data_IF_511515679500
#
_entry.id   IF_511515679500
#
_cell.length_a   1.000
_cell.length_b   1.000
_cell.length_c   1.000
_cell.angle_alpha   90.00
_cell.angle_beta   90.00
_cell.angle_gamma   90.00
#
_symmetry.space_group_name_H-M   'P 1'
#
loop_
_entity.id
_entity.type
_entity.pdbx_description
1 polymer ?
#
# COMPACT_ATOMS: atom_id res chain seq x y z
N UNK A 1 -21.18 -6.61 42.73
CA UNK A 1 -20.45 -5.59 42.27
C UNK A 1 -20.09 -5.73 40.26
N UNK A 2 -21.26 -4.52 39.81
CA UNK A 2 -20.83 -4.02 38.53
C UNK A 2 -20.28 -2.52 38.30
N UNK A 3 -19.28 -2.53 37.52
CA UNK A 3 -18.85 -0.91 37.13
C UNK A 3 -19.22 -0.82 35.85
N UNK A 4 -20.04 -0.29 35.64
CA UNK A 4 -20.97 0.22 34.34
C UNK A 4 -19.56 0.98 33.43
N UNK A 5 -19.30 0.89 32.68
CA UNK A 5 -18.66 1.65 31.19
C UNK A 5 -19.16 3.14 31.04
N UNK A 6 -18.73 4.21 31.24
CA UNK A 6 -19.48 5.04 30.88
C UNK A 6 -19.13 5.55 28.96
N UNK A 7 -20.07 5.36 28.28
CA UNK A 7 -20.11 5.98 27.19
C UNK A 7 -19.63 7.50 26.61
N UNK A 8 -18.36 7.32 25.47
CA UNK A 8 -18.66 8.86 25.57
C UNK A 8 -19.72 9.42 24.51
N UNK A 9 -19.84 10.87 24.63
CA UNK A 9 -21.32 11.79 23.27
C UNK A 9 -20.45 11.95 22.33
N UNK A 10 -21.56 11.68 21.38
CA UNK A 10 -20.99 12.10 19.64
C UNK A 10 -21.21 13.53 19.52
N UNK A 11 -20.19 14.14 18.50
CA UNK A 11 -19.98 15.75 18.68
C UNK A 11 -20.94 16.00 17.27
N UNK A 12 -21.84 16.66 16.91
CA UNK A 12 -22.13 16.95 15.64
C UNK A 12 -21.78 18.23 15.23
N UNK A 13 -21.08 18.55 14.03
CA UNK A 13 -20.25 19.69 13.49
C UNK A 13 -21.09 20.26 12.21
N UNK A 14 -21.91 21.76 13.07
CA UNK A 14 -22.31 23.01 12.15
C UNK A 14 -21.45 23.37 11.28
N UNK A 15 -21.87 23.40 9.91
CA UNK A 15 -21.48 24.41 9.04
C UNK A 15 -22.31 25.62 8.67
N UNK A 16 -21.34 26.81 9.18
CA UNK A 16 -21.77 28.59 8.33
C UNK A 16 -20.81 29.01 7.93
N UNK A 17 -20.31 30.10 8.00
CA UNK A 17 -20.92 30.41 5.95
C UNK A 17 -19.72 31.64 5.25
N UNK A 18 -20.19 31.57 3.99
CA UNK A 18 -19.78 32.82 3.12
C UNK A 18 -18.29 33.19 2.71
N UNK A 19 -18.19 33.40 1.22
CA UNK A 19 -18.05 34.37 0.34
C UNK A 19 -16.96 35.61 0.40
N UNK A 20 -16.15 35.39 -0.56
CA UNK A 20 -16.09 36.87 -1.71
C UNK A 20 -15.00 36.87 -3.15
N UNK A 21 -15.63 36.78 -4.35
CA UNK A 21 -15.26 36.92 -5.57
C UNK A 21 -14.22 37.96 -5.13
N UNK A 22 -13.06 38.12 -6.47
CA UNK A 22 -12.32 39.42 -6.92
C UNK A 22 -11.79 38.92 -8.30
N UNK A 23 -12.13 39.53 -9.59
CA UNK A 23 -11.41 39.70 -10.84
C UNK A 23 -10.51 40.33 -10.77
N UNK A 24 -9.26 39.18 -11.11
CA UNK A 24 -7.84 40.11 -11.53
C UNK A 24 -7.51 39.91 -13.02
N UNK A 25 -7.41 40.49 -14.15
CA UNK A 25 -6.84 40.64 -15.29
C UNK A 25 -5.27 41.14 -15.39
N UNK A 26 -4.88 40.24 -16.04
CA UNK A 26 -3.22 40.62 -16.74
C UNK A 26 -1.70 39.97 -17.28
N UNK A 27 -2.49 39.53 -18.15
CA UNK A 27 -1.02 39.74 -18.88
C UNK A 27 -0.18 38.54 -19.60
N UNK A 28 0.13 38.87 -20.91
CA UNK A 28 0.60 37.48 -21.20
C UNK A 28 2.09 36.69 -21.59
N UNK A 29 2.45 35.96 -21.42
CA UNK A 29 4.01 35.89 -21.49
C UNK A 29 3.92 33.74 -22.29
N UNK A 30 4.01 33.86 -23.19
CA UNK A 30 4.28 32.36 -24.14
C UNK A 30 5.45 31.97 -23.81
N UNK A 31 5.03 30.67 -23.05
CA UNK A 31 5.82 29.47 -23.11
C UNK A 31 5.12 28.14 -23.87
N UNK A 32 5.99 27.22 -24.23
CA UNK A 32 5.06 26.10 -25.04
C UNK A 32 4.51 25.52 -24.03
N UNK A 33 3.21 24.71 -24.36
CA UNK A 33 2.20 24.05 -23.80
C UNK A 33 2.62 22.63 -23.46
N UNK A 34 3.56 22.16 -22.63
CA UNK A 34 3.53 20.60 -22.36
C UNK A 34 2.06 20.61 -21.68
N UNK A 35 1.53 19.31 -22.53
CA UNK A 35 0.80 18.89 -22.25
C UNK A 35 0.74 18.52 -20.77
N UNK A 36 0.08 18.89 -19.80
CA UNK A 36 -0.03 18.59 -18.28
C UNK A 36 -0.85 17.05 -18.57
N UNK A 37 -0.28 16.22 -18.22
CA UNK A 37 -0.72 14.91 -17.84
C UNK A 37 -1.78 14.75 -16.74
N UNK A 38 -2.88 14.60 -16.82
CA UNK A 38 -4.12 14.31 -15.64
C UNK A 38 -3.52 14.38 -14.65
N UNK A 39 -3.18 15.06 -13.34
CA UNK A 39 -3.41 14.64 -11.81
C UNK A 39 -3.21 13.69 -11.56
N UNK A 40 -1.99 13.59 -11.40
CA UNK A 40 -1.52 12.04 -11.03
C UNK A 40 -0.89 12.17 -9.54
N UNK A 41 -1.10 11.23 -8.27
CA UNK A 41 -1.20 11.13 -6.68
C UNK A 41 0.46 10.62 -6.51
N UNK A 42 1.44 11.10 -5.98
CA UNK A 42 2.59 10.48 -5.29
C UNK A 42 2.06 10.67 -4.05
N UNK A 43 1.31 10.31 -3.60
CA UNK A 43 1.47 10.71 -1.75
C UNK A 43 2.28 9.95 -1.35
N UNK A 44 2.99 10.72 -0.34
CA UNK A 44 4.20 11.24 0.28
C UNK A 44 5.04 9.67 0.37
N UNK A 45 5.46 8.50 0.06
CA UNK A 45 5.85 7.21 0.53
C UNK A 45 6.90 7.39 1.62
N UNK A 46 6.49 7.00 2.92
CA UNK A 46 7.21 7.25 3.89
C UNK A 46 6.97 9.14 4.75
N UNK A 47 6.24 9.59 4.58
CA UNK A 47 5.82 10.37 5.13
C UNK A 47 6.33 10.60 6.55
N UNK A 48 6.60 11.53 7.26
CA UNK A 48 7.69 11.32 8.89
C UNK A 48 6.58 10.94 9.52
N UNK A 49 6.60 9.29 9.84
CA UNK A 49 5.85 8.62 10.92
C UNK A 49 5.94 8.67 11.91
N UNK A 50 5.37 7.92 12.90
CA UNK A 50 5.96 7.66 14.40
C UNK A 50 6.84 6.50 14.20
N UNK A 51 8.20 7.01 14.65
CA UNK A 51 9.38 5.92 15.01
C UNK A 51 9.35 4.67 14.69
N UNK A 52 10.01 3.93 13.81
CA UNK A 52 9.59 2.62 13.60
C UNK A 52 10.98 1.88 14.44
N UNK A 53 10.80 0.96 15.41
CA UNK A 53 11.80 0.53 16.09
C UNK A 53 12.69 -0.11 15.10
N UNK A 54 12.18 -0.74 13.75
CA UNK A 54 12.83 -1.10 12.59
C UNK A 54 12.75 0.02 11.27
N UNK A 55 13.81 -0.49 10.64
CA UNK A 55 14.46 -0.03 9.81
C UNK A 55 14.05 -0.65 8.51
N UNK A 56 14.54 -0.47 6.88
CA UNK A 56 14.51 -1.04 5.90
C UNK A 56 15.24 -2.59 6.11
N UNK A 57 16.29 -2.27 6.38
CA UNK A 57 17.60 -3.79 6.79
C UNK A 57 17.08 -4.56 7.87
N UNK A 58 15.96 -3.98 8.54
CA UNK A 58 14.88 -5.16 9.76
C UNK A 58 14.43 -5.87 8.62
N UNK A 59 13.49 -5.44 7.97
CA UNK A 59 12.72 -5.82 7.31
C UNK A 59 13.12 -7.23 6.18
N UNK A 60 14.62 -6.85 5.95
CA UNK A 60 14.76 -7.71 4.78
C UNK A 60 15.82 -8.67 5.41
N UNK A 61 16.38 -8.54 6.05
CA UNK A 61 17.65 -9.80 6.43
C UNK A 61 17.46 -9.90 8.05
N UNK A 62 18.23 -11.11 8.30
CA UNK A 62 17.74 -11.97 9.52
C UNK A 62 18.67 -11.84 10.83
N UNK A 63 19.76 -10.61 10.62
CA UNK A 63 20.44 -10.18 11.37
C UNK A 63 20.15 -9.45 12.94
N UNK A 64 18.86 -9.10 13.00
CA UNK A 64 18.32 -8.66 14.39
C UNK A 64 17.07 -9.44 14.55
N UNK A 65 16.23 -9.10 13.26
CA UNK A 65 14.47 -10.57 13.16
C UNK A 65 14.57 -11.14 12.30
N UNK A 66 14.82 -12.46 12.41
CA UNK A 66 14.32 -13.76 11.64
C UNK A 66 13.08 -13.70 11.30
N UNK A 67 12.23 -13.38 11.44
CA UNK A 67 10.54 -13.29 10.79
C UNK A 67 9.65 -12.09 11.27
N UNK A 68 8.98 -11.94 10.27
CA UNK A 68 7.97 -10.51 9.95
C UNK A 68 6.58 -11.49 10.95
N UNK A 69 6.19 -10.71 11.35
CA UNK A 69 4.61 -10.35 11.84
C UNK A 69 3.88 -9.30 11.00
N UNK A 70 2.93 -9.44 10.39
CA UNK A 70 1.91 -8.56 9.80
C UNK A 70 0.89 -8.80 10.89
N UNK A 71 0.36 -7.65 11.48
CA UNK A 71 -0.84 -7.32 12.49
C UNK A 71 -2.29 -6.35 11.26
N UNK A 72 -2.80 -7.40 10.71
CA UNK A 72 -3.96 -7.05 9.97
C UNK A 72 -5.30 -6.51 10.49
N UNK A 73 -5.39 -4.86 10.65
CA UNK A 73 -6.64 -4.81 11.33
C UNK A 73 -7.89 -4.07 10.34
N UNK A 74 -9.20 -4.66 10.71
CA UNK A 74 -10.23 -4.36 9.42
C UNK A 74 -11.01 -3.89 9.74
N UNK A 75 -11.64 -2.78 8.70
CA UNK A 75 -13.48 -2.29 9.06
C UNK A 75 -14.29 -3.23 8.91
N UNK A 76 -15.60 -3.26 9.33
CA UNK A 76 -16.21 -4.43 9.45
C UNK A 76 -16.35 -4.76 8.25
N UNK A 77 -16.22 -5.93 7.55
CA UNK A 77 -16.55 -6.06 5.95
C UNK A 77 -15.37 -6.21 4.90
N UNK A 78 -14.54 -5.50 5.27
CA UNK A 78 -13.31 -5.01 4.69
C UNK A 78 -11.95 -5.54 4.70
N UNK A 79 -12.09 -6.86 5.24
CA UNK A 79 -10.68 -7.58 4.98
C UNK A 79 -10.12 -7.77 3.73
N UNK A 80 -9.10 -8.29 3.66
CA UNK A 80 -7.94 -8.71 2.44
C UNK A 80 -9.14 -10.19 2.36
N UNK A 81 -9.06 -10.08 1.01
CA UNK A 81 -9.64 -11.47 0.01
C UNK A 81 -9.11 -12.94 0.48
N UNK A 82 -9.37 -13.95 1.18
CA UNK A 82 -8.77 -14.68 1.44
C UNK A 82 -7.52 -15.42 0.42
N UNK A 83 -7.94 -14.95 -0.68
CA UNK A 83 -7.26 -15.37 -2.15
C UNK A 83 -5.90 -15.20 -2.23
N UNK A 84 -5.76 -12.95 -1.90
CA UNK A 84 -4.72 -12.59 -1.78
C UNK A 84 -3.91 -12.84 -1.13
N UNK A 85 -4.17 -12.62 0.22
CA UNK A 85 -2.97 -13.77 1.52
C UNK A 85 -2.64 -14.47 0.81
N UNK A 86 -3.02 -15.81 0.58
CA UNK A 86 -2.73 -16.82 -0.38
C UNK A 86 -1.63 -16.62 -0.78
N UNK A 87 -2.31 -15.59 -1.95
CA UNK A 87 -0.96 -15.58 -3.12
C UNK A 87 0.06 -14.63 -2.03
N UNK A 88 0.15 -13.83 -2.20
CA UNK A 88 0.98 -13.23 -1.29
C UNK A 88 1.98 -14.03 -0.53
N UNK A 89 1.20 -14.88 0.87
CA UNK A 89 2.27 -16.27 1.56
C UNK A 89 3.48 -16.93 0.51
N UNK A 90 2.31 -16.88 -0.45
CA UNK A 90 3.06 -18.15 -1.69
C UNK A 90 4.34 -17.28 -2.65
N UNK A 91 3.69 -16.03 -2.60
CA UNK A 91 4.93 -15.02 -3.04
C UNK A 91 6.51 -14.13 -2.14
N UNK A 92 5.81 -14.55 -1.11
CA UNK A 92 6.99 -14.09 0.11
C UNK A 92 7.71 -15.30 0.26
N UNK A 93 6.95 -16.56 0.56
CA UNK A 93 7.60 -17.81 0.85
C UNK A 93 8.57 -18.15 -0.59
N UNK A 94 8.31 -17.89 -1.71
CA UNK A 94 9.18 -18.23 -2.97
C UNK A 94 10.14 -17.06 -2.93
N UNK A 95 10.12 -15.87 -2.57
CA UNK A 95 10.91 -14.87 -2.11
C UNK A 95 12.33 -15.08 -0.99
N UNK A 96 11.79 -15.88 0.13
CA UNK A 96 12.83 -16.63 0.98
C UNK A 96 13.56 -17.96 0.44
N UNK A 97 12.39 -18.60 -0.01
CA UNK A 97 13.48 -20.28 -0.78
C UNK A 97 14.76 -19.23 -1.39
N UNK A 98 14.60 -18.36 -2.67
CA UNK A 98 15.30 -18.46 -3.78
C UNK A 98 16.44 -17.06 -3.19
N UNK A 99 16.29 -16.60 -2.00
CA UNK A 99 17.03 -15.55 -0.89
C UNK A 99 16.91 -14.47 -1.21
N UNK A 100 16.19 -14.03 -1.65
CA UNK A 100 15.61 -12.37 -1.87
C UNK A 100 15.15 -11.79 -0.74
N UNK A 101 14.91 -12.64 0.29
CA UNK A 101 14.24 -12.03 1.73
C UNK A 101 15.06 -13.42 2.66
N UNK A 102 16.17 -12.77 3.81
CA UNK A 102 16.52 -13.38 4.53
C UNK A 102 15.53 -13.12 5.71
N UNK A 103 14.47 -14.12 6.16
CA UNK A 103 13.84 -14.59 7.04
C UNK A 103 13.05 -15.94 7.45
N UNK A 104 14.14 -16.94 7.82
CA UNK A 104 13.94 -17.91 7.58
C UNK A 104 12.50 -18.38 8.67
N UNK A 105 12.58 -17.51 9.34
CA UNK A 105 11.55 -17.84 10.27
C UNK A 105 10.27 -17.31 9.47
N UNK A 106 9.56 -16.74 8.29
CA UNK A 106 8.57 -16.78 7.62
C UNK A 106 8.23 -15.55 7.69
N UNK A 107 7.30 -15.32 7.11
CA UNK A 107 6.10 -14.08 7.23
C UNK A 107 4.60 -14.34 7.72
N UNK A 108 4.17 -13.74 9.10
CA UNK A 108 3.52 -14.12 9.25
C UNK A 108 2.06 -13.43 9.07
N UNK A 109 0.64 -13.71 8.87
CA UNK A 109 -0.37 -12.79 8.37
C UNK A 109 -1.64 -13.18 9.81
N UNK A 110 -1.69 -12.23 10.80
CA UNK A 110 -2.54 -12.04 11.56
C UNK A 110 -3.56 -10.96 11.90
N UNK A 111 -4.84 -11.60 11.28
CA UNK A 111 -5.72 -10.69 11.66
C UNK A 111 -6.43 -10.37 13.28
N UNK A 112 -6.23 -9.27 13.75
CA UNK A 112 -6.33 -9.42 15.31
C UNK A 112 -7.65 -8.82 15.33
N UNK A 113 -8.11 -7.23 14.91
CA UNK A 113 -9.36 -6.70 15.45
C UNK A 113 -10.23 -6.35 14.40
N UNK A 114 -11.44 -5.87 14.10
CA UNK A 114 -12.60 -5.56 13.82
C UNK A 114 -13.16 -4.31 14.03
N UNK A 115 -12.86 -3.16 13.30
CA UNK A 115 -13.25 -2.26 13.57
C UNK A 115 -14.69 -1.92 13.16
N UNK A 116 -15.66 -0.57 13.94
CA UNK A 116 -16.66 -0.49 13.01
C UNK A 116 -16.28 0.56 11.44
N UNK A 117 -17.29 0.13 10.27
CA UNK A 117 -17.31 0.92 9.29
C UNK A 117 -17.39 2.75 9.15
N UNK A 118 -16.73 3.64 8.45
CA UNK A 118 -16.64 4.80 8.63
C UNK A 118 -17.93 5.33 8.07
N UNK A 119 -18.40 4.01 7.20
CA UNK A 119 -19.83 4.55 6.61
C UNK A 119 -19.36 5.27 5.25
N UNK A 120 -17.87 4.78 4.68
CA UNK A 120 -17.91 5.01 3.54
C UNK A 120 -17.31 6.35 3.47
N UNK A 121 -16.30 7.27 4.15
CA UNK A 121 -16.30 8.43 3.84
C UNK A 121 -14.87 8.87 3.20
N UNK A 122 -14.31 9.85 3.44
CA UNK A 122 -13.07 10.10 2.68
C UNK A 122 -12.32 10.15 4.12
N UNK A 123 -11.18 9.70 3.99
CA UNK A 123 -10.07 9.36 4.91
C UNK A 123 -9.05 10.30 4.83
N UNK A 124 -8.64 11.60 6.28
CA UNK A 124 -7.64 11.92 5.66
C UNK A 124 -6.02 10.97 6.38
N UNK A 125 -4.76 11.23 6.06
CA UNK A 125 -3.44 10.43 6.63
C UNK A 125 -3.65 10.74 8.06
N UNK A 126 -3.92 11.62 8.62
CA UNK A 126 -3.81 12.00 10.14
C UNK A 126 -5.04 11.27 11.15
N UNK A 127 -6.47 11.03 10.58
CA UNK A 127 -7.21 9.77 10.86
C UNK A 127 -6.46 8.74 11.33
N UNK A 128 -5.86 8.11 9.58
CA UNK A 128 -5.38 6.47 9.23
C UNK A 128 -4.12 6.39 10.76
N UNK A 129 -3.28 7.88 10.48
CA UNK A 129 -1.81 7.43 11.15
C UNK A 129 -2.78 7.46 12.98
N UNK A 130 -3.43 8.07 13.15
CA UNK A 130 -4.30 8.22 14.98
C UNK A 130 -4.98 6.27 14.70
N UNK A 131 -5.71 6.08 14.09
CA UNK A 131 -5.75 4.62 14.37
C UNK A 131 -5.32 3.52 14.22
N UNK A 132 -4.12 3.30 13.06
CA UNK A 132 -3.14 3.09 13.18
C UNK A 132 -2.47 2.60 14.68
N UNK A 133 -1.80 3.80 14.58
CA UNK A 133 -1.29 3.89 16.43
C UNK A 133 -2.04 3.17 17.38
N UNK A 134 -3.05 3.50 17.49
CA UNK A 134 -4.05 3.23 18.60
C UNK A 134 -4.56 1.81 18.45
N UNK A 135 -3.94 0.94 17.37
CA UNK A 135 -4.65 -0.35 17.43
C UNK A 135 -3.36 -1.16 16.35
N UNK A 136 -2.59 -0.80 16.63
CA UNK A 136 -1.34 -1.60 16.55
C UNK A 136 -0.97 -1.82 17.79
N UNK A 137 -1.25 -3.10 18.68
CA UNK A 137 -1.48 -3.66 19.74
C UNK A 137 -1.26 -5.37 19.36
N UNK A 138 -1.00 -5.78 18.77
CA UNK A 138 -0.99 -7.43 18.48
C UNK A 138 0.47 -7.21 19.19
N UNK A 139 0.41 -8.35 20.31
CA UNK A 139 1.80 -9.16 20.27
C UNK A 139 2.97 -9.61 19.57
N UNK A 140 3.90 -8.84 19.62
CA UNK A 140 4.76 -9.38 18.76
C UNK A 140 5.94 -10.01 19.96
N UNK A 141 5.90 -11.73 18.71
CA UNK A 141 6.84 -12.85 18.98
C UNK A 141 8.54 -12.21 19.20
N UNK A 142 9.18 -12.67 20.11
CA UNK A 142 10.52 -12.47 20.12
C UNK A 142 11.30 -12.82 18.99
N UNK A 143 12.19 -11.85 18.69
CA UNK A 143 12.86 -11.94 17.35
C UNK A 143 11.97 -11.74 15.92
N UNK A 144 10.63 -11.15 16.29
CA UNK A 144 10.48 -10.46 15.55
C UNK A 144 10.31 -8.94 14.60
N UNK A 145 10.25 -8.54 13.32
CA UNK A 145 9.91 -7.31 13.53
C UNK A 145 8.20 -7.30 13.29
N UNK A 146 7.39 -6.28 13.15
CA UNK A 146 6.17 -6.61 12.81
C UNK A 146 6.01 -5.15 12.11
N UNK A 147 4.99 -5.08 11.06
CA UNK A 147 4.11 -4.36 10.42
C UNK A 147 2.95 -4.11 10.66
N UNK A 148 2.35 -3.35 11.04
CA UNK A 148 0.90 -2.87 10.69
C UNK A 148 0.29 -2.50 9.80
N UNK A 149 -0.88 -3.08 9.29
CA UNK A 149 -2.21 -3.25 7.93
C UNK A 149 -3.03 -2.52 8.58
N UNK A 150 -3.99 -1.61 7.63
CA UNK A 150 -5.01 -1.28 8.23
C UNK A 150 -6.08 -1.38 7.09
N UNK A 151 -6.95 -2.13 7.06
CA UNK A 151 -7.98 -2.18 5.98
C UNK A 151 -9.52 -1.44 6.36
N UNK A 152 -9.25 0.08 5.58
CA UNK A 152 -10.58 0.84 5.19
C UNK A 152 -11.61 0.46 4.23
N UNK A 153 -12.92 1.15 4.51
CA UNK A 153 -13.76 1.34 3.67
C UNK A 153 -13.37 2.95 3.16
N UNK A 154 -14.35 3.56 2.04
CA UNK A 154 -14.30 4.72 1.71
C UNK A 154 -13.04 5.03 0.94
N UNK A 155 -12.53 5.89 1.02
CA UNK A 155 -11.58 6.99 -0.01
C UNK A 155 -11.32 7.44 0.63
N UNK A 156 -9.58 8.26 -0.02
CA UNK A 156 -8.25 8.68 0.59
C UNK A 156 -8.56 10.52 -0.05
N UNK A 157 -8.11 11.37 1.16
CA UNK A 157 -8.14 12.51 0.79
C UNK A 157 -7.11 12.70 -0.13
N UNK A 158 -6.39 12.34 -1.05
CA UNK A 158 -5.63 12.34 -1.96
C UNK A 158 -6.11 12.19 -3.47
N UNK A 159 -7.51 11.19 -3.44
CA UNK A 159 -8.03 10.72 -4.49
C UNK A 159 -8.85 11.91 -5.43
N UNK A 160 -7.78 11.47 -7.05
CA UNK A 160 -8.05 12.85 -8.17
C UNK A 160 -8.61 12.24 -9.30
N UNK A 161 -9.71 12.80 -9.79
CA UNK A 161 -10.17 12.67 -10.71
C UNK A 161 -10.94 11.34 -10.80
N UNK A 162 -10.65 10.22 -11.71
CA UNK A 162 -10.76 9.25 -11.79
C UNK A 162 -9.96 8.34 -10.84
N UNK A 163 -8.54 8.57 -10.84
CA UNK A 163 -7.26 7.87 -9.61
C UNK A 163 -8.07 7.71 -8.45
N UNK A 164 -7.84 6.44 -8.05
CA UNK A 164 -8.10 6.31 -6.82
C UNK A 164 -6.74 6.11 -5.93
N UNK A 165 -6.03 6.22 -4.39
CA UNK A 165 -5.46 5.22 -3.91
C UNK A 165 -5.91 3.96 -3.69
N UNK A 166 -5.47 2.88 -3.79
CA UNK A 166 -5.54 1.54 -2.86
C UNK A 166 -4.62 0.91 -2.25
N UNK A 167 -3.64 1.32 -1.93
CA UNK A 167 -2.72 1.24 -0.68
C UNK A 167 -1.94 2.34 -0.54
N UNK A 168 -0.96 2.45 1.02
CA UNK A 168 0.01 3.21 0.79
C UNK A 168 0.80 2.48 2.27
N UNK A 169 1.91 2.87 1.98
CA UNK A 169 3.16 2.06 2.92
C UNK A 169 3.36 3.57 4.03
N UNK A 170 4.10 3.71 5.06
CA UNK A 170 4.29 4.60 5.83
C UNK A 170 4.96 4.41 7.41
N UNK A 171 5.98 5.70 7.74
CA UNK A 171 6.63 5.62 9.07
C UNK A 171 7.59 3.99 8.94
N UNK A 172 7.77 3.01 7.92
CA UNK A 172 8.80 2.13 8.08
C UNK A 172 8.05 0.89 8.44
N UNK A 173 6.91 0.86 8.90
CA UNK A 173 5.79 -0.11 9.45
C UNK A 173 4.54 -0.48 9.07
N UNK A 174 3.76 0.63 8.84
CA UNK A 174 2.92 1.04 8.59
C UNK A 174 2.05 0.48 7.39
N UNK A 175 0.94 -0.01 7.44
CA UNK A 175 -0.04 0.29 5.72
C UNK A 175 -1.53 0.56 5.74
N UNK A 176 -1.62 1.18 4.74
CA UNK A 176 -3.86 1.11 4.51
C UNK A 176 -3.86 0.78 3.21
N UNK A 177 -5.13 -0.39 3.46
CA UNK A 177 -5.27 -0.78 2.81
C UNK A 177 -6.74 -0.28 2.29
N UNK A 178 -7.58 0.09 0.83
CA UNK A 178 -8.49 1.15 0.77
C UNK A 178 -9.31 -0.48 -0.10
N UNK A 179 -10.14 -0.83 0.91
CA UNK A 179 -11.29 -1.92 -0.31
C UNK A 179 -11.80 -1.31 -0.53
N UNK A 180 -12.28 -0.41 -0.61
CA UNK A 180 -13.98 0.29 -1.01
C UNK A 180 -13.46 0.99 -3.03
N UNK A 181 -11.97 1.16 -2.90
CA UNK A 181 -11.31 1.36 -4.03
C UNK A 181 -11.09 0.52 -4.65
N UNK A 182 -10.08 -0.94 -4.08
CA UNK A 182 -10.25 -1.84 -5.31
C UNK A 182 -11.19 -2.72 -5.59
N UNK A 183 -12.13 -2.41 -4.48
CA UNK A 183 -13.84 -3.38 -5.14
C UNK A 183 -14.09 -2.74 -6.62
N UNK A 184 -14.18 -1.43 -6.37
CA UNK A 184 -14.97 -0.06 -7.23
C UNK A 184 -13.83 -0.53 -8.63
N UNK A 185 -12.80 -0.29 -8.21
CA UNK A 185 -12.10 -0.20 -9.45
C UNK A 185 -12.26 -2.11 -10.13
N UNK A 186 -11.87 -2.03 -9.46
CA UNK A 186 -12.23 -4.12 -10.24
C UNK A 186 -13.86 -4.27 -10.97
N UNK A 187 -14.83 -3.93 -10.20
CA UNK A 187 -16.27 -3.36 -11.02
C UNK A 187 -16.41 -2.68 -11.88
N UNK A 188 -15.47 -1.26 -12.18
CA UNK A 188 -15.63 -0.42 -13.16
C UNK A 188 -14.43 -0.57 -14.31
N UNK A 189 -13.90 -1.63 -14.32
CA UNK A 189 -12.53 -1.99 -15.27
C UNK A 189 -13.26 -2.60 -16.28
N UNK A 190 -13.04 -1.92 -18.21
CA UNK A 190 -13.41 -2.26 -18.77
C UNK A 190 -13.18 -3.53 -19.43
N UNK A 191 -11.28 -3.77 -18.92
CA UNK A 191 -10.36 -5.29 -18.84
C UNK A 191 -11.06 -6.09 -18.58
N UNK A 192 -11.38 -5.89 -17.13
CA UNK A 192 -12.41 -7.19 -16.47
C UNK A 192 -13.44 -7.42 -16.38
N UNK A 193 -14.40 -6.26 -17.16
CA UNK A 193 -15.56 -7.01 -17.90
C UNK A 193 -15.14 -8.13 -19.04
N UNK A 194 -13.82 -8.04 -19.44
CA UNK A 194 -14.28 -9.20 -20.47
C UNK A 194 -14.19 -10.84 -19.85
N UNK A 195 -13.82 -10.82 -18.65
CA UNK A 195 -13.22 -11.80 -17.88
C UNK A 195 -13.97 -12.22 -16.64
N UNK A 196 -15.68 -12.02 -16.83
CA UNK A 196 -16.68 -11.85 -16.02
C UNK A 196 -16.33 -13.44 -14.69
N UNK A 197 -15.97 -14.53 -15.40
CA UNK A 197 -16.04 -15.58 -14.56
C UNK A 197 -14.62 -15.85 -13.89
N UNK A 198 -13.51 -14.98 -14.06
CA UNK A 198 -12.26 -15.02 -13.04
C UNK A 198 -11.82 -13.62 -12.67
N UNK A 199 -12.89 -12.78 -12.45
CA UNK A 199 -12.83 -11.73 -11.69
C UNK A 199 -12.38 -11.33 -10.75
N UNK A 200 -12.87 -12.41 -9.55
CA UNK A 200 -12.85 -11.96 -8.15
C UNK A 200 -11.34 -13.35 -8.03
N UNK A 201 -10.68 -13.47 -8.95
CA UNK A 201 -9.66 -14.35 -8.54
C UNK A 201 -8.60 -12.95 -9.52
N UNK A 202 -8.46 -12.39 -10.22
CA UNK A 202 -8.13 -10.89 -10.71
C UNK A 202 -8.37 -9.95 -9.81
N UNK A 203 -9.47 -10.04 -9.22
CA UNK A 203 -9.30 -8.91 -8.29
C UNK A 203 -8.68 -8.95 -6.27
N UNK A 204 -8.75 -10.40 -6.45
CA UNK A 204 -7.78 -10.72 -5.19
C UNK A 204 -5.85 -10.39 -5.72
N UNK A 205 -5.51 -10.90 -6.95
CA UNK A 205 -4.35 -10.79 -7.61
C UNK A 205 -4.25 -9.27 -7.51
N UNK A 206 -4.90 -8.25 -8.00
CA UNK A 206 -4.90 -6.70 -7.68
C UNK A 206 -4.54 -6.63 -6.00
N UNK A 207 -5.22 -6.80 -5.37
CA UNK A 207 -5.06 -6.71 -4.03
C UNK A 207 -3.88 -7.22 -3.32
N UNK A 208 -3.62 -8.39 -3.92
CA UNK A 208 -1.80 -8.94 -3.53
C UNK A 208 -1.14 -8.30 -4.21
N UNK A 209 -0.91 -7.70 -5.24
CA UNK A 209 -0.22 -6.88 -5.76
C UNK A 209 0.03 -5.81 -5.31
N UNK A 210 -0.49 -4.68 -5.03
CA UNK A 210 -1.11 -3.92 -4.48
C UNK A 210 -0.41 -3.86 -3.25
N UNK A 211 -0.58 -4.85 -2.10
CA UNK A 211 -0.02 -4.69 -0.56
C UNK A 211 1.73 -4.91 -0.98
N UNK A 212 1.91 -6.20 -2.09
CA UNK A 212 3.08 -6.44 -2.22
C UNK A 212 4.00 -5.63 -2.59
N UNK A 213 3.44 -4.41 -3.47
CA UNK A 213 4.16 -3.33 -3.83
C UNK A 213 4.48 -2.42 -2.21
N UNK A 214 3.42 -2.01 -1.00
CA UNK A 214 3.70 -1.69 -0.03
C UNK A 214 4.49 -2.17 0.75
N UNK A 215 4.61 -3.76 0.90
CA UNK A 215 5.69 -3.90 1.23
C UNK A 215 7.25 -4.06 0.55
N UNK A 216 7.19 -3.60 -0.23
CA UNK A 216 8.37 -3.07 -1.36
C UNK A 216 8.70 -1.77 -0.41
N UNK A 217 7.96 -0.75 -0.68
CA UNK A 217 8.22 0.28 0.23
C UNK A 217 8.60 0.40 1.93
N UNK A 218 8.42 -0.64 2.41
CA UNK A 218 8.78 -1.22 3.68
C UNK A 218 10.00 -1.72 3.51
N UNK A 219 10.41 -2.51 2.80
CA UNK A 219 11.70 -3.05 2.51
C UNK A 219 12.86 -2.28 1.95
N UNK A 220 12.12 -1.19 1.80
CA UNK A 220 12.35 0.35 1.56
C UNK A 220 13.44 -0.03 0.03
N UNK A 221 12.60 -0.09 -0.95
CA UNK A 221 13.28 -0.68 -2.61
C UNK A 221 12.93 0.35 -3.02
N UNK A 222 13.98 0.81 -4.57
CA UNK A 222 13.67 2.25 -4.92
C UNK A 222 14.30 3.20 -4.10
N UNK A 223 15.57 2.96 -3.71
CA UNK A 223 16.03 4.15 -2.91
C UNK A 223 15.53 4.65 -1.89
N UNK A 224 14.65 4.03 -0.83
CA UNK A 224 13.73 4.66 -0.13
C UNK A 224 14.39 3.85 1.47
N UNK A 225 15.86 3.46 1.71
CA UNK A 225 16.41 2.84 2.58
C UNK A 225 17.12 1.64 2.32
N UNK A 226 17.07 0.86 1.15
CA UNK A 226 17.58 -0.05 0.63
C UNK A 226 18.27 0.58 -0.55
N UNK A 227 19.86 0.87 -0.77
CA UNK A 227 20.34 1.65 -1.56
C UNK A 227 20.76 0.92 -2.83
N UNK A 228 19.96 1.40 -4.25
CA UNK A 228 19.85 0.63 -4.92
C UNK A 228 21.33 0.00 -5.59
N UNK A 229 21.72 -1.64 -6.38
CA UNK A 229 22.38 -1.42 -7.22
C UNK A 229 22.66 -0.99 -8.47
N UNK A 230 21.50 -0.62 -9.36
CA UNK A 230 21.87 -0.47 -10.57
C UNK A 230 20.27 0.85 -10.71
N UNK A 231 20.82 2.10 -11.31
CA UNK A 231 19.83 3.07 -11.64
C UNK A 231 18.25 2.42 -11.67
N UNK A 232 17.23 2.50 -11.00
CA UNK A 232 16.31 2.47 -11.90
C UNK A 232 14.80 3.23 -11.26
N UNK A 233 15.25 3.69 -10.45
CA UNK A 233 14.31 5.26 -10.15
C UNK A 233 13.74 5.89 -11.09
N UNK A 234 12.53 6.06 -10.75
CA UNK A 234 11.18 6.99 -11.44
C UNK A 234 11.53 8.35 -10.73
N UNK A 235 12.60 9.97 -10.98
CA UNK A 235 12.96 10.44 -10.19
C UNK A 235 11.86 11.67 -10.37
N UNK A 236 10.56 11.44 -10.98
CA UNK A 236 9.11 11.86 -11.15
C UNK A 236 8.16 11.71 -10.05
N UNK A 237 8.59 10.56 -9.74
CA UNK A 237 7.37 9.54 -8.93
C UNK A 237 8.09 8.66 -7.53
N UNK A 238 9.15 9.68 -7.26
CA UNK A 238 9.36 9.51 -5.46
C UNK A 238 10.28 7.82 -5.72
N UNK A 239 9.60 7.18 -4.81
CA UNK A 239 10.16 5.58 -4.36
C UNK A 239 10.09 4.96 -5.36
N UNK A 240 9.66 5.16 -6.57
CA UNK A 240 8.88 4.04 -7.81
C UNK A 240 9.75 3.66 -9.01
N UNK A 241 9.81 2.83 -9.43
CA UNK A 241 10.33 2.15 -10.43
C UNK A 241 10.33 2.74 -11.87
N UNK A 242 11.31 2.39 -12.99
CA UNK A 242 10.52 3.37 -14.25
C UNK A 242 10.41 1.89 -15.42
N UNK A 243 10.62 0.88 -14.65
CA UNK A 243 10.17 -0.34 -15.56
C UNK A 243 8.59 -0.21 -15.38
N UNK A 244 7.64 -0.31 -16.28
CA UNK A 244 6.49 -0.84 -16.06
C UNK A 244 6.04 -2.06 -16.03
N UNK A 245 6.52 -2.93 -15.87
CA UNK A 245 6.69 -4.28 -15.58
C UNK A 245 7.17 -4.63 -14.44
N UNK A 246 8.12 -3.70 -14.16
CA UNK A 246 8.20 -4.12 -12.18
C UNK A 246 7.12 -3.79 -11.22
N UNK A 247 6.81 -4.28 -10.08
CA UNK A 247 5.94 -4.85 -9.25
C UNK A 247 6.30 -2.97 -8.19
N UNK A 248 7.55 -2.42 -8.29
CA UNK A 248 7.61 -1.08 -7.62
C UNK A 248 7.34 0.01 -8.78
N UNK A 249 6.20 -0.04 -10.02
CA UNK A 249 5.92 0.85 -10.75
C UNK A 249 4.76 1.63 -10.13
N UNK A 250 5.06 2.89 -10.39
CA UNK A 250 4.21 3.83 -9.61
C UNK A 250 2.57 3.71 -9.76
N UNK A 251 2.24 3.13 -10.67
CA UNK A 251 0.12 2.93 -11.32
C UNK A 251 0.34 1.94 -10.51
N UNK A 252 0.80 1.06 -9.69
CA UNK A 252 0.66 0.37 -8.94
C UNK A 252 -0.03 0.14 -7.58
N UNK A 253 0.00 1.55 -7.14
CA UNK A 253 -0.50 2.23 -5.81
C UNK A 253 -2.27 2.28 -6.01
N UNK A 254 -2.66 2.68 -7.46
CA UNK A 254 -3.57 3.50 -7.47
C UNK A 254 -4.52 2.68 -8.32
N UNK A 255 -5.68 2.87 -8.93
CA UNK A 255 -6.77 1.96 -9.34
C UNK A 255 -6.12 1.71 -11.16
N UNK A 256 -5.21 2.04 -11.32
CA UNK A 256 -4.51 1.51 -13.10
C UNK A 256 -4.15 0.13 -12.56
N UNK A 257 -3.32 -0.51 -11.40
CA UNK A 257 -3.16 -1.88 -11.24
C UNK A 257 -3.75 -2.41 -11.50
N UNK A 258 -5.31 -2.94 -11.61
CA UNK A 258 -6.38 -3.33 -11.83
C UNK A 258 -6.28 -3.83 -12.92
N UNK A 259 -5.80 -2.66 -13.62
CA UNK A 259 -5.54 -2.99 -15.40
C UNK A 259 -4.61 -3.43 -16.05
N UNK A 260 -3.49 -2.98 -15.28
CA UNK A 260 -2.37 -3.92 -15.53
C UNK A 260 -2.52 -5.13 -14.97
N UNK A 261 -2.60 -5.47 -14.16
CA UNK A 261 -2.87 -6.71 -13.72
C UNK A 261 -4.02 -7.90 -14.17
N UNK A 262 -5.25 -7.13 -14.95
CA UNK A 262 -5.99 -7.62 -16.16
C UNK A 262 -5.52 -7.89 -17.18
N UNK A 263 -4.59 -6.84 -17.56
CA UNK A 263 -4.20 -7.23 -19.06
C UNK A 263 -2.97 -8.11 -18.65
N UNK A 264 -2.41 -8.33 -17.90
CA UNK A 264 -1.43 -9.99 -17.63
C UNK A 264 -2.12 -11.04 -17.86
N UNK A 265 -3.19 -10.99 -17.38
CA UNK A 265 -3.96 -12.33 -17.13
C UNK A 265 -4.51 -12.72 -18.45
N UNK A 266 -4.58 -11.68 -19.58
CA UNK A 266 -5.21 -11.88 -21.10
C UNK A 266 -3.74 -12.40 -21.71
N UNK A 267 -3.35 -12.33 -21.22
CA UNK A 267 -1.92 -12.81 -21.82
C UNK A 267 -1.57 -14.49 -21.89
N UNK A 268 -2.19 -15.33 -20.98
CA UNK A 268 -2.25 -16.28 -21.09
C UNK A 268 -2.01 -17.60 -19.86
N UNK A 269 -1.84 -16.67 -18.83
CA UNK A 269 -1.70 -16.69 -17.62
C UNK A 269 -1.72 -16.04 -16.34
N UNK A 270 -2.23 -16.44 -15.38
CA UNK A 270 -1.53 -15.29 -13.98
C UNK A 270 -0.77 -14.84 -13.75
N UNK A 271 -0.08 -13.57 -14.19
CA UNK A 271 1.18 -12.95 -13.76
C UNK A 271 1.43 -13.44 -12.32
N UNK A 272 2.99 -13.78 -12.58
CA UNK A 272 3.83 -13.94 -10.93
C UNK A 272 3.58 -12.71 -10.32
N UNK A 273 4.06 -12.34 -9.23
CA UNK A 273 3.58 -11.67 -8.11
C UNK A 273 5.12 -11.37 -7.82
N UNK A 274 6.08 -10.96 -7.93
CA UNK A 274 7.13 -10.51 -7.49
C UNK A 274 7.96 -8.76 -8.40
N UNK A 275 8.86 -9.05 -7.45
CA UNK A 275 9.95 -7.85 -7.97
C UNK A 275 10.66 -7.57 -9.13
N UNK A 276 10.61 -6.84 -10.06
CA UNK A 276 11.30 -7.13 -11.07
C UNK A 276 13.15 -7.21 -10.75
N UNK A 277 13.91 -8.02 -11.46
CA UNK A 277 15.34 -8.07 -11.42
C UNK A 277 15.96 -6.94 -10.50
N UNK A 278 16.41 -5.78 -10.82
CA UNK A 278 16.84 -4.57 -10.30
C UNK A 278 16.04 -4.81 -9.13
N UNK A 279 14.72 -4.44 -8.28
CA UNK A 279 14.48 -3.90 -6.96
C UNK A 279 15.07 -5.58 -5.82
N UNK A 280 14.89 -6.98 -7.22
CA UNK A 280 15.59 -8.08 -6.51
C UNK A 280 17.53 -8.07 -6.09
N UNK A 281 17.89 -7.24 -6.85
CA UNK A 281 18.75 -7.04 -6.41
C UNK A 281 19.66 -6.26 -5.62
N UNK A 282 18.43 -4.96 -5.35
CA UNK A 282 18.81 -4.39 -4.13
C UNK A 282 18.71 -5.24 -2.61
N UNK A 283 17.57 -5.70 -3.04
CA UNK A 283 17.01 -6.95 -1.60
C UNK A 283 18.44 -7.60 -1.48
N UNK A 284 19.15 -8.49 -2.58
CA UNK A 284 20.14 -9.33 -2.50
C UNK A 284 21.59 -8.59 -1.79
N UNK A 285 21.85 -7.48 -2.49
CA UNK A 285 22.77 -6.31 -2.20
C UNK A 285 23.01 -5.97 -0.27
N UNK A 286 21.73 -5.75 0.12
CA UNK A 286 21.22 -5.33 1.08
C UNK A 286 21.89 -6.63 2.41
N UNK A 287 20.85 -7.98 1.83
CA UNK A 287 21.28 -9.12 3.06
C UNK A 287 22.76 -9.28 2.83
N UNK A 288 23.19 -9.16 1.68
CA UNK A 288 25.00 -9.75 1.50
C UNK A 288 25.69 -8.57 2.30
N UNK A 289 25.71 -7.13 2.41
CA UNK A 289 25.88 -6.36 3.39
C UNK A 289 26.00 -6.65 4.98
N UNK A 290 24.89 -7.79 5.46
CA UNK A 290 24.44 -8.01 6.53
C UNK A 290 25.32 -9.43 7.19
N UNK A 291 25.58 -10.02 6.34
CA UNK A 291 26.52 -11.69 6.50
C UNK A 291 28.00 -11.22 6.68
#
# INVERSE_FOLDING_TARGET
>A
MNVSRAALPAMALTALALASLAPACGDDGGGGAQTADVGYLDVPDNVDGPPSDFGAADMVTAAKYGRIQVEIDQMTGKGPASQALTDLEAALDAMIADGHLDKPGGVDFVTDETLPTSGGVVHTFAELDTVGRAYRNLAVPAGSASIHVLYVDGSYEDDSGSSRVLGFAYGGSFMVMFKDSITSGCASSSVLALFPLIRDRICARVEATVFLHELGHLFGLVNNGTPMVDDHQDDAHGAHDVDPDCLMYWQIDGTKAVDIVGQRFSGGGEPDLGFCPASLADLDAAIARTR
#
